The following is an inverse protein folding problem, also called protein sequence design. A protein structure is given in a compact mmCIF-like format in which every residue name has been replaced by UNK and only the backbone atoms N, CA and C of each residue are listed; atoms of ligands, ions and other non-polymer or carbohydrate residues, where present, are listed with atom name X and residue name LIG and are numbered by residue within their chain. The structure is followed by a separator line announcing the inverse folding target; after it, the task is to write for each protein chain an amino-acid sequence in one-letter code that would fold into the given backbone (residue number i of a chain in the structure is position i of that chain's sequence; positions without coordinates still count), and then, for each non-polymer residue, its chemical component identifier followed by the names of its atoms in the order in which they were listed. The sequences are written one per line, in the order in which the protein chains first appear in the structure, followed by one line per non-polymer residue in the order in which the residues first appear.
data_IF_332146626559
#
_entry.id   IF_332146626559
#
_cell.length_a   1.000
_cell.length_b   1.000
_cell.length_c   1.000
_cell.angle_alpha   90.00
_cell.angle_beta   90.00
_cell.angle_gamma   90.00
#
_symmetry.space_group_name_H-M   'P 1'
#
loop_
_entity.id
_entity.type
_entity.pdbx_description
1 polymer ?
#
# COMPACT_ATOMS: atom_id res chain seq x y z
N UNK A 1 -1.90 -44.36 28.01
CA UNK A 1 -1.44 -42.74 28.51
C UNK A 1 -0.16 -42.22 27.63
N UNK A 2 -1.37 -40.61 27.55
CA UNK A 2 -0.12 -39.56 26.87
C UNK A 2 0.75 -39.49 25.80
N UNK A 3 0.37 -38.75 25.18
CA UNK A 3 1.46 -38.62 23.83
C UNK A 3 1.91 -36.90 24.40
N UNK A 4 3.12 -37.60 23.43
CA UNK A 4 4.21 -36.20 23.24
C UNK A 4 4.52 -35.74 21.87
N UNK A 5 3.56 -34.67 21.61
CA UNK A 5 3.92 -34.22 19.76
C UNK A 5 4.70 -33.03 20.27
N UNK A 6 6.01 -33.22 19.68
CA UNK A 6 7.08 -31.94 19.58
C UNK A 6 6.74 -31.01 19.11
N UNK A 7 5.79 -30.29 18.82
CA UNK A 7 5.48 -28.63 18.12
C UNK A 7 6.96 -27.79 18.05
N UNK A 8 7.16 -27.95 16.70
CA UNK A 8 8.46 -26.60 17.15
C UNK A 8 7.31 -25.54 16.24
N UNK A 9 7.94 -24.50 16.79
CA UNK A 9 6.99 -22.87 16.35
C UNK A 9 7.97 -22.80 14.61
N UNK A 10 7.54 -22.02 14.04
CA UNK A 10 8.57 -21.16 13.19
C UNK A 10 9.60 -19.80 13.25
N UNK A 11 10.34 -20.06 12.91
CA UNK A 11 11.76 -19.36 13.09
C UNK A 11 11.03 -17.76 12.20
N UNK A 12 10.73 -16.59 13.35
CA UNK A 12 10.53 -15.50 12.94
C UNK A 12 12.24 -14.65 12.91
N UNK A 13 11.86 -14.31 11.23
CA UNK A 13 13.78 -13.58 11.29
C UNK A 13 13.63 -12.30 12.39
N UNK A 14 15.05 -12.71 13.56
CA UNK A 14 15.28 -11.64 14.35
C UNK A 14 15.80 -10.52 13.47
N UNK A 15 14.90 -9.37 13.89
CA UNK A 15 15.09 -8.08 13.87
C UNK A 15 16.87 -7.64 14.24
N UNK A 16 17.90 -7.47 14.13
CA UNK A 16 18.81 -6.87 14.49
C UNK A 16 18.92 -5.84 14.77
N UNK A 17 19.03 -5.16 15.85
CA UNK A 17 18.65 -3.93 16.63
C UNK A 17 20.12 -3.42 16.95
N UNK A 18 20.82 -3.04 16.01
CA UNK A 18 22.05 -2.02 16.05
C UNK A 18 21.57 -0.54 16.12
N UNK A 19 21.91 -0.22 16.95
CA UNK A 19 21.36 1.33 17.31
C UNK A 19 23.01 2.45 16.44
N UNK A 20 22.89 3.84 16.29
CA UNK A 20 23.22 4.64 15.98
C UNK A 20 22.30 6.14 15.82
N UNK A 21 21.91 6.63 17.04
CA UNK A 21 21.15 8.02 16.98
C UNK A 21 22.42 9.24 17.17
N UNK A 22 22.32 9.61 15.70
CA UNK A 22 23.36 11.00 16.29
C UNK A 22 22.13 12.06 16.25
N UNK A 23 21.99 12.68 17.19
CA UNK A 23 21.03 13.90 17.51
C UNK A 23 21.82 15.56 16.67
N UNK A 24 20.72 15.51 15.96
CA UNK A 24 20.19 17.24 15.07
C UNK A 24 19.27 16.99 14.07
N UNK A 25 18.25 17.42 14.66
CA UNK A 25 17.31 18.84 13.96
C UNK A 25 16.23 19.43 14.43
N UNK A 26 16.61 20.41 15.19
CA UNK A 26 15.33 21.44 15.15
C UNK A 26 13.95 20.96 15.42
N UNK A 27 13.32 21.16 16.24
CA UNK A 27 11.60 21.98 16.78
C UNK A 27 11.22 22.85 15.52
N UNK A 28 10.20 22.23 14.77
CA UNK A 28 9.81 23.28 14.05
C UNK A 28 8.51 23.18 14.33
N UNK A 29 7.74 23.75 15.27
CA UNK A 29 6.41 23.88 15.16
C UNK A 29 5.90 24.76 13.90
N UNK A 30 5.12 23.95 13.29
CA UNK A 30 4.26 24.59 12.18
C UNK A 30 3.07 23.43 11.76
N UNK A 31 2.19 23.59 12.95
CA UNK A 31 0.55 23.15 12.78
C UNK A 31 0.40 24.46 11.83
N UNK A 32 0.35 24.00 10.57
CA UNK A 32 -0.84 24.76 9.82
C UNK A 32 -0.49 23.68 8.46
N UNK A 33 -1.57 22.90 8.01
CA UNK A 33 -2.76 22.96 6.35
C UNK A 33 -3.22 22.35 6.86
N UNK A 34 -4.72 22.35 6.58
CA UNK A 34 -5.75 22.23 5.64
C UNK A 34 -5.59 20.63 5.02
N UNK A 35 -6.44 19.87 4.83
CA UNK A 35 -6.85 18.73 4.33
C UNK A 35 -6.23 18.91 2.54
N UNK A 36 -5.82 18.21 2.00
CA UNK A 36 -6.70 17.85 1.18
C UNK A 36 -7.29 16.69 0.63
N UNK A 37 -8.60 16.71 0.38
CA UNK A 37 -9.34 15.80 -0.86
C UNK A 37 -8.94 16.41 -1.78
N UNK A 38 -8.29 15.37 -2.74
CA UNK A 38 -7.71 15.01 -4.14
C UNK A 38 -6.84 14.32 -4.66
N UNK A 39 -7.03 13.58 -5.29
CA UNK A 39 -6.32 13.05 -7.02
C UNK A 39 -5.03 13.55 -6.92
N UNK A 40 -4.14 12.90 -7.49
CA UNK A 40 -3.11 12.56 -8.70
C UNK A 40 -2.44 14.14 -8.25
N UNK A 41 -1.05 14.02 -8.26
CA UNK A 41 0.41 14.48 -8.88
C UNK A 41 0.50 16.31 -9.15
N UNK A 42 1.55 16.77 -8.30
CA UNK A 42 2.64 17.34 -8.21
C UNK A 42 3.68 17.09 -7.34
N UNK A 43 5.00 16.60 -7.78
CA UNK A 43 6.16 16.66 -7.18
C UNK A 43 5.52 17.50 -5.26
N UNK A 44 5.67 16.32 -4.44
CA UNK A 44 6.07 16.37 -2.96
C UNK A 44 6.63 15.69 -2.42
N UNK A 45 7.52 15.89 -1.49
CA UNK A 45 8.45 14.33 -1.02
C UNK A 45 7.87 13.34 -0.96
N UNK A 46 8.86 12.27 -1.47
CA UNK A 46 8.14 10.58 -1.66
C UNK A 46 7.48 10.48 -0.01
N UNK A 47 6.42 10.79 0.77
CA UNK A 47 5.70 9.88 1.36
C UNK A 47 5.36 9.01 1.33
N UNK A 48 6.16 8.05 2.20
CA UNK A 48 6.16 6.41 2.10
C UNK A 48 5.33 5.52 2.01
N UNK A 49 4.04 6.60 2.88
CA UNK A 49 2.47 5.91 3.28
C UNK A 49 1.50 6.25 2.12
N UNK A 50 1.16 4.90 1.03
CA UNK A 50 0.14 4.96 0.04
C UNK A 50 -0.75 4.24 1.01
N UNK A 51 -2.45 4.28 0.25
CA UNK A 51 -3.43 3.28 1.17
C UNK A 51 -3.08 2.02 0.67
N UNK A 52 -2.15 1.37 0.20
CA UNK A 52 -1.31 0.02 0.53
C UNK A 52 -1.04 -0.32 1.65
N UNK A 53 0.15 0.80 2.04
CA UNK A 53 0.45 0.53 3.46
C UNK A 53 0.00 0.98 4.58
N UNK A 54 -1.28 1.91 4.22
CA UNK A 54 -2.79 2.02 5.04
C UNK A 54 -3.28 0.80 5.75
N UNK A 55 -3.48 0.20 4.70
CA UNK A 55 -3.98 -1.58 4.44
C UNK A 55 -2.87 -2.61 5.41
N UNK A 56 -2.37 -2.60 4.90
CA UNK A 56 -0.98 -3.18 5.66
C UNK A 56 -0.89 -3.00 7.22
N UNK A 57 -0.74 -1.55 6.97
CA UNK A 57 -0.46 -1.26 9.25
C UNK A 57 -2.03 -1.90 9.33
N UNK A 58 -3.12 -1.22 9.35
CA UNK A 58 -4.02 -1.94 10.01
C UNK A 58 -4.59 -3.48 9.95
N UNK A 59 -4.25 -4.63 8.98
CA UNK A 59 -3.63 -5.54 9.06
C UNK A 59 -2.69 -6.18 9.97
N UNK A 60 -1.81 -5.57 10.30
CA UNK A 60 -0.77 -5.87 11.27
C UNK A 60 -1.33 -5.66 12.70
N UNK A 61 -2.05 -4.24 12.81
CA UNK A 61 -2.36 -4.07 14.11
C UNK A 61 -3.50 -4.74 14.62
N UNK A 62 -4.39 -5.00 13.36
CA UNK A 62 -5.38 -6.59 13.70
C UNK A 62 -4.73 -7.84 14.18
N UNK A 63 -3.93 -8.23 14.14
CA UNK A 63 -3.08 -9.45 13.85
C UNK A 63 -2.36 -9.68 15.32
N UNK A 64 -1.66 -8.50 15.84
CA UNK A 64 -0.75 -8.05 16.49
C UNK A 64 -1.15 -7.26 17.80
N UNK A 65 -2.15 -6.30 17.79
CA UNK A 65 -2.96 -5.43 18.74
C UNK A 65 -2.25 -4.29 18.44
N UNK A 66 -2.32 -3.55 19.30
CA UNK A 66 -1.15 -2.19 19.63
C UNK A 66 -1.30 -1.37 20.57
N UNK A 67 -0.58 -2.75 20.99
CA UNK A 67 0.62 -2.89 22.42
C UNK A 67 2.12 -3.08 21.54
N UNK A 68 1.93 -4.19 20.65
CA UNK A 68 3.35 -4.50 20.05
C UNK A 68 3.94 -3.67 18.81
N UNK A 69 3.86 -2.37 18.94
CA UNK A 69 4.39 -1.15 17.33
C UNK A 69 5.40 -1.94 16.89
N UNK A 70 6.36 -2.84 17.55
CA UNK A 70 8.05 -2.97 17.21
C UNK A 70 7.64 -4.10 15.74
N UNK A 71 6.66 -5.30 16.21
CA UNK A 71 6.22 -6.21 15.60
C UNK A 71 5.54 -6.27 14.55
N UNK A 72 4.65 -5.03 14.86
CA UNK A 72 3.26 -4.34 13.85
C UNK A 72 4.79 -3.52 12.66
N UNK A 73 5.96 -2.98 13.16
CA UNK A 73 6.56 -2.14 12.35
C UNK A 73 7.86 -3.10 11.45
N UNK A 74 7.91 -4.29 11.86
CA UNK A 74 8.91 -5.45 11.43
C UNK A 74 7.94 -6.27 10.10
N UNK A 75 6.32 -6.64 10.87
CA UNK A 75 5.63 -6.62 9.58
C UNK A 75 5.45 -6.16 8.38
N UNK A 76 5.51 -4.92 9.03
CA UNK A 76 4.75 -3.81 7.71
C UNK A 76 6.71 -3.45 6.82
N UNK A 77 7.55 -3.41 7.65
CA UNK A 77 8.94 -3.48 6.90
C UNK A 77 9.04 -4.77 6.02
N UNK A 78 8.80 -6.36 6.43
CA UNK A 78 8.40 -7.58 5.47
C UNK A 78 7.64 -7.28 4.19
N UNK A 79 6.34 -6.41 4.23
CA UNK A 79 5.36 -6.49 3.21
C UNK A 79 5.72 -5.32 2.24
N UNK A 80 6.28 -4.34 3.14
CA UNK A 80 6.13 -2.85 1.78
C UNK A 80 7.34 -2.73 0.77
N UNK A 81 7.76 -3.50 0.30
CA UNK A 81 9.03 -3.43 -0.66
C UNK A 81 9.23 -2.58 -1.21
N UNK A 82 8.08 -1.49 -1.52
CA UNK A 82 8.13 -0.58 -2.46
C UNK A 82 8.96 0.79 -2.00
N UNK A 83 9.12 0.60 -0.45
CA UNK A 83 9.25 1.41 0.39
C UNK A 83 10.59 1.50 1.48
N UNK A 84 11.67 1.90 1.82
CA UNK A 84 12.66 1.88 2.28
C UNK A 84 12.27 1.51 3.84
N UNK A 85 12.78 0.15 4.41
CA UNK A 85 12.34 -0.14 5.67
C UNK A 85 12.65 0.63 6.61
N UNK A 86 13.08 1.30 6.53
CA UNK A 86 13.49 2.91 7.64
C UNK A 86 12.37 3.86 7.24
N UNK A 87 11.89 3.70 6.90
CA UNK A 87 10.26 4.85 6.97
C UNK A 87 9.17 3.98 7.98
N UNK A 88 9.49 2.58 8.27
CA UNK A 88 8.37 2.25 8.92
C UNK A 88 9.25 1.74 10.21
N UNK A 89 9.21 3.00 11.10
CA UNK A 89 9.53 2.58 12.75
C UNK A 89 8.32 2.21 13.33
N UNK A 90 8.55 1.90 14.67
CA UNK A 90 7.57 1.53 15.49
C UNK A 90 6.09 3.01 15.56
N UNK A 91 7.21 4.08 15.91
CA UNK A 91 6.81 5.56 16.19
C UNK A 91 5.72 5.72 15.11
N UNK A 92 6.45 5.81 14.12
CA UNK A 92 5.65 6.07 12.44
C UNK A 92 4.47 5.45 12.22
N UNK A 93 4.37 3.94 12.22
CA UNK A 93 3.53 2.96 12.43
C UNK A 93 2.32 3.78 13.41
N UNK A 94 2.72 3.98 14.66
CA UNK A 94 1.91 4.23 15.71
C UNK A 94 1.16 5.60 15.60
N UNK A 95 1.66 6.34 15.12
CA UNK A 95 1.35 8.10 14.48
C UNK A 95 0.07 7.85 13.36
N UNK A 96 0.79 7.24 12.84
CA UNK A 96 0.28 6.97 11.74
C UNK A 96 -0.98 6.28 11.35
N UNK A 97 -1.12 5.06 12.55
CA UNK A 97 -2.23 4.28 13.03
C UNK A 97 -3.51 5.42 13.61
N UNK A 98 -3.17 6.58 14.34
CA UNK A 98 -4.25 7.38 14.47
C UNK A 98 -4.39 8.63 13.99
N UNK A 99 -3.58 8.70 12.85
CA UNK A 99 -3.83 9.93 11.77
C UNK A 99 -5.06 8.88 11.19
N UNK A 100 -4.54 7.97 10.59
CA UNK A 100 -6.22 7.07 9.84
C UNK A 100 -6.68 7.08 10.83
N UNK A 101 -7.38 6.73 12.19
CA UNK A 101 -8.31 6.34 12.31
C UNK A 101 -9.36 8.25 13.17
N UNK A 102 -8.33 8.77 13.17
CA UNK A 102 -8.88 10.30 12.95
C UNK A 102 -9.51 10.80 11.29
N UNK A 103 -9.20 9.98 10.27
CA UNK A 103 -9.76 10.29 9.36
C UNK A 103 -11.26 9.43 8.79
N UNK A 104 -11.13 7.85 9.49
CA UNK A 104 -12.22 7.35 8.91
C UNK A 104 -13.65 6.62 10.02
N UNK A 105 -12.80 7.08 11.41
CA UNK A 105 -13.87 7.31 12.44
C UNK A 105 -14.15 8.35 12.72
N UNK A 106 -15.60 8.58 12.55
CA UNK A 106 -16.60 9.94 12.05
C UNK A 106 -16.69 10.26 14.16
N UNK A 107 -16.29 9.50 14.94
CA UNK A 107 -16.66 9.55 16.73
C UNK A 107 -15.82 8.87 17.12
N UNK A 108 -14.81 9.41 18.20
CA UNK A 108 -13.87 8.69 19.37
C UNK A 108 -14.10 7.04 19.96
N UNK A 109 -14.54 6.06 19.02
CA UNK A 109 -13.66 4.92 19.29
C UNK A 109 -13.07 4.11 18.28
N UNK A 110 -11.84 4.88 18.43
CA UNK A 110 -10.78 3.91 18.13
C UNK A 110 -10.09 2.64 17.97
N UNK A 111 -10.54 2.02 18.67
CA UNK A 111 -9.81 0.82 19.57
C UNK A 111 -10.62 -0.38 18.38
N UNK A 112 -9.30 -1.65 18.69
CA UNK A 112 -10.22 -2.73 18.29
C UNK A 112 -11.36 -3.19 18.95
N UNK A 113 -12.27 -3.37 18.31
CA UNK A 113 -13.50 -3.83 19.01
C UNK A 113 -13.96 -5.27 18.63
N UNK A 114 -14.03 -6.01 19.28
CA UNK A 114 -14.44 -7.42 18.96
C UNK A 114 -13.36 -8.33 17.69
N UNK A 115 -11.98 -7.76 18.25
CA UNK A 115 -11.04 -7.85 16.90
C UNK A 115 -11.31 -7.67 15.53
N UNK A 116 -11.85 -6.15 15.58
CA UNK A 116 -12.15 -5.76 14.08
C UNK A 116 -11.71 -3.45 14.35
N UNK A 117 -11.10 -3.81 13.76
CA UNK A 117 -11.17 -2.37 13.18
C UNK A 117 -12.20 -1.41 12.55
N UNK A 118 -13.11 -0.73 13.27
CA UNK A 118 -14.50 -0.18 12.55
C UNK A 118 -13.66 0.76 11.09
N UNK A 119 -12.77 1.09 11.23
CA UNK A 119 -12.22 2.12 9.54
C UNK A 119 -11.45 1.30 8.67
N UNK A 120 -11.28 -0.33 9.30
CA UNK A 120 -10.40 -0.90 8.00
C UNK A 120 -11.29 -1.49 6.46
N UNK A 121 -12.26 -1.83 6.57
CA UNK A 121 -13.16 -2.14 5.46
C UNK A 121 -13.20 -0.72 4.41
N UNK A 122 -13.20 0.61 4.80
CA UNK A 122 -13.34 1.62 4.33
C UNK A 122 -11.81 1.67 3.32
N UNK A 123 -10.39 1.69 4.24
CA UNK A 123 -9.46 1.54 3.54
C UNK A 123 -9.33 0.27 2.55
N UNK A 124 -9.90 -0.61 2.67
CA UNK A 124 -9.75 -1.78 1.90
C UNK A 124 -11.14 -1.49 0.47
N UNK A 125 -11.54 -0.86 0.87
CA UNK A 125 -13.39 -0.08 -0.18
C UNK A 125 -12.58 0.25 -1.16
N UNK A 126 -11.62 1.79 -0.66
CA UNK A 126 -10.59 2.79 -1.17
C UNK A 126 -9.88 2.34 -2.33
N UNK A 127 -8.98 1.12 -1.40
CA UNK A 127 -7.89 0.33 -2.44
C UNK A 127 -8.62 -0.71 -3.38
N UNK A 128 -9.38 -0.99 -3.47
CA UNK A 128 -10.18 -1.52 -4.38
C UNK A 128 -10.59 -1.15 -5.79
N UNK A 129 -10.98 0.28 -5.03
CA UNK A 129 -11.68 1.32 -5.88
C UNK A 129 -11.01 1.81 -6.92
N UNK A 130 -9.34 2.46 -6.27
CA UNK A 130 -8.57 2.38 -7.28
C UNK A 130 -7.59 1.35 -8.15
N UNK A 131 -7.36 0.44 -7.54
CA UNK A 131 -6.99 -0.83 -8.06
C UNK A 131 -8.43 -0.76 -9.81
N UNK A 132 -9.33 -0.86 -9.41
CA UNK A 132 -10.38 -1.24 -10.49
C UNK A 132 -10.48 -0.10 -11.55
N UNK A 133 -10.02 1.17 -10.80
CA UNK A 133 -10.44 2.77 -11.67
C UNK A 133 -8.54 2.61 -12.83
N UNK A 134 -7.57 1.59 -12.00
CA UNK A 134 -6.49 1.78 -13.12
C UNK A 134 -5.98 0.06 -13.73
N UNK A 135 -7.36 -1.01 -13.71
CA UNK A 135 -7.39 -2.01 -14.28
C UNK A 135 -8.22 -1.31 -15.81
N UNK A 136 -9.35 -0.21 -15.47
CA UNK A 136 -10.34 -0.17 -16.32
C UNK A 136 -9.44 0.59 -17.86
N UNK A 137 -8.74 1.20 -17.03
CA UNK A 137 -7.42 1.85 -17.56
C UNK A 137 -6.72 1.68 -18.83
N UNK A 138 -6.25 0.46 -17.75
CA UNK A 138 -5.23 -0.61 -18.42
C UNK A 138 -5.72 -1.02 -19.51
N UNK A 139 -7.02 -1.71 -19.55
CA UNK A 139 -7.91 -2.71 -20.46
C UNK A 139 -8.01 -1.70 -21.91
N UNK A 140 -9.06 -0.32 -21.66
CA UNK A 140 -8.93 0.51 -22.58
C UNK A 140 -7.30 1.09 -23.12
N UNK A 141 -6.37 1.23 -22.43
CA UNK A 141 -5.20 1.40 -22.95
C UNK A 141 -4.64 0.01 -24.26
N UNK A 142 -4.87 -1.21 -23.88
CA UNK A 142 -4.41 -2.30 -24.15
C UNK A 142 -5.20 -2.79 -25.39
N UNK A 143 -6.64 -2.26 -25.35
CA UNK A 143 -8.11 -2.48 -26.40
C UNK A 143 -7.42 -1.75 -27.25
N UNK A 144 -7.22 -0.37 -27.22
CA UNK A 144 -6.99 0.99 -28.12
C UNK A 144 -5.35 0.14 -28.93
N UNK A 145 -4.32 -0.50 -28.64
CA UNK A 145 -3.26 -0.20 -29.00
C UNK A 145 -3.16 -1.98 -29.59
N UNK A 146 -3.75 -2.67 -29.27
CA UNK A 146 -4.39 -4.02 -30.35
C UNK A 146 -5.20 -3.65 -31.88
N UNK A 147 -6.12 -2.74 -30.94
CA UNK A 147 -6.78 -2.49 -32.72
C UNK A 147 -6.22 -1.58 -33.40
N UNK A 148 -5.39 -0.55 -33.39
CA UNK A 148 -4.14 -0.03 -34.22
C UNK A 148 -3.54 -0.82 -34.42
N UNK A 149 -2.90 -2.10 -33.69
CA UNK A 149 -1.88 -3.13 -34.78
C UNK A 149 -2.79 -3.88 -35.39
N UNK A 150 -3.90 -4.71 -35.06
CA UNK A 150 -4.50 -4.91 -35.98
C UNK A 150 -5.04 -4.29 -37.28
N UNK A 151 -5.45 -2.74 -37.46
CA UNK A 151 -5.57 -2.12 -38.39
C UNK A 151 -4.60 -1.85 -39.15
N UNK A 152 -2.92 -1.55 -38.59
CA UNK A 152 -1.78 -1.82 -39.35
C UNK A 152 -1.67 -3.26 -40.19
N UNK A 153 -1.87 -3.99 -39.81
CA UNK A 153 -1.77 -5.58 -40.35
C UNK A 153 -2.55 -5.61 -41.38
N UNK A 154 -4.16 -5.04 -41.34
CA UNK A 154 -4.83 -5.21 -42.79
C UNK A 154 -4.69 -4.23 -43.77
N UNK A 155 -4.09 -3.09 -42.80
CA UNK A 155 -3.63 -2.02 -44.16
C UNK A 155 -2.21 -3.05 -45.14
N UNK A 156 -1.37 -3.37 -44.52
CA UNK A 156 -0.38 -4.41 -44.80
C UNK A 156 -0.64 -5.19 -45.69
N UNK A 157 -2.05 -5.89 -45.14
CA UNK A 157 -2.31 -7.34 -46.34
C UNK A 157 -3.01 -6.58 -47.55
N UNK A 158 -3.50 -5.64 -47.70
CA UNK A 158 -4.58 -5.89 -48.60
C UNK A 158 -3.54 -4.86 -49.87
N UNK A 159 -2.11 -3.70 -49.18
CA UNK A 159 -1.59 -3.42 -50.27
C UNK A 159 -0.73 -4.52 -50.83
N UNK A 160 -0.15 -5.98 -49.82
CA UNK A 160 0.38 -6.71 -50.50
C UNK A 160 -0.46 -7.32 -51.37
N UNK A 161 -1.54 -7.96 -51.54
CA UNK A 161 -2.76 -8.25 -52.51
C UNK A 161 -2.70 -7.76 -53.58
N UNK A 162 -2.72 -6.31 -53.14
CA UNK A 162 -2.81 -5.38 -54.47
C UNK A 162 -1.56 -5.15 -55.24
N UNK A 163 -0.56 -5.20 -54.80
CA UNK A 163 0.76 -5.62 -55.50
C UNK A 163 0.58 -6.79 -56.35
N UNK A 164 0.15 -8.11 -55.20
CA UNK A 164 0.16 -9.76 -55.96
C UNK A 164 -0.80 -9.18 -57.30
N UNK A 165 -1.63 -8.74 -57.64
CA UNK A 165 -2.50 -8.57 -58.73
C UNK A 165 -2.14 -7.33 -59.92
N UNK A 166 -1.06 -6.76 -59.32
CA UNK A 166 -0.70 -6.11 -60.79
C UNK A 166 0.72 -6.62 -61.27
N UNK A 167 1.22 -7.99 -60.68
CA UNK A 167 2.49 -8.73 -61.37
C UNK A 167 2.00 -9.94 -62.37
#
# INVERSE_FOLDING_TARGET
MMQQKSSHPPIAPACNSNGGFDSNVSLTSSINSCFPHSSSSAASGINPWGTWEDLLLASAVLRHGMDNWTTVSCELQARAFLVPPSSFSAEACKVRFWILNGRFSSCNSGTIRDGKIPWFEEVRKLRVAQLKRELEHYDGSIGNSLFARQGRQKAAHEIVDSLVHHL
#
